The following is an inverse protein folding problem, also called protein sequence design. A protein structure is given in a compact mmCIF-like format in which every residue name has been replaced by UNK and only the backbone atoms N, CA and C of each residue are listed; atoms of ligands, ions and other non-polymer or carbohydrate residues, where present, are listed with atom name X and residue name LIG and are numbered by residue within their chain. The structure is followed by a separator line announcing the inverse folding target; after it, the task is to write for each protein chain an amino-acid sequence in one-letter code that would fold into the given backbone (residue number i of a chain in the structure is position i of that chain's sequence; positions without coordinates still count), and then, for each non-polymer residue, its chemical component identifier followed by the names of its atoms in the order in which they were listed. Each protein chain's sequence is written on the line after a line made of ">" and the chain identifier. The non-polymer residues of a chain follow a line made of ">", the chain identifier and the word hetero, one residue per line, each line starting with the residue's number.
data_IF_431047510218
#
_entry.id   IF_431047510218
#
_cell.length_a   1.000
_cell.length_b   1.000
_cell.length_c   1.000
_cell.angle_alpha   90.00
_cell.angle_beta   90.00
_cell.angle_gamma   90.00
#
_symmetry.space_group_name_H-M   'P 1'
#
loop_
_entity.id
_entity.type
_entity.pdbx_description
1 polymer ?
#
# COMPACT_ATOMS: atom_id res chain seq x y z
N UNK A 1 16.61 0.07 4.55
CA UNK A 1 16.61 1.54 5.09
C UNK A 1 15.09 1.48 5.29
N UNK A 2 14.18 1.54 4.05
CA UNK A 2 13.08 1.50 4.23
C UNK A 2 12.16 0.90 5.59
N UNK A 3 12.38 -0.02 5.90
CA UNK A 3 11.81 -0.60 6.79
C UNK A 3 11.91 0.18 8.42
N UNK A 4 13.05 0.19 8.43
CA UNK A 4 13.46 0.97 10.23
C UNK A 4 12.40 2.20 9.72
N UNK A 5 12.01 2.92 9.00
CA UNK A 5 11.04 4.29 8.70
C UNK A 5 10.01 4.25 8.88
N UNK A 6 9.38 3.09 8.19
CA UNK A 6 7.49 2.85 8.72
C UNK A 6 7.45 2.42 10.10
N UNK A 7 7.98 1.27 10.53
CA UNK A 7 8.22 0.94 12.31
C UNK A 7 8.23 2.80 13.27
N UNK A 8 9.00 3.23 12.71
CA UNK A 8 9.56 4.25 13.58
C UNK A 8 8.55 5.28 13.58
N UNK A 9 7.20 5.61 12.21
CA UNK A 9 6.39 5.90 11.86
C UNK A 9 5.29 6.13 13.07
N UNK A 10 4.37 4.02 12.98
CA UNK A 10 4.19 3.50 13.65
C UNK A 10 3.97 3.66 14.88
N UNK A 11 5.31 3.82 15.60
CA UNK A 11 5.57 4.03 16.83
C UNK A 11 5.16 5.24 16.93
N UNK A 12 5.71 6.37 16.55
CA UNK A 12 5.48 7.55 16.84
C UNK A 12 4.05 8.31 16.94
N UNK A 13 3.02 8.25 15.80
CA UNK A 13 1.80 8.29 15.60
C UNK A 13 0.65 7.35 15.89
N UNK A 14 0.84 6.00 16.09
CA UNK A 14 -0.50 5.20 16.36
C UNK A 14 -0.18 4.22 17.45
N UNK A 15 1.31 3.99 17.92
CA UNK A 15 1.40 3.34 18.81
C UNK A 15 0.57 3.85 19.87
N UNK A 16 -0.26 3.13 21.04
CA UNK A 16 -0.61 3.35 22.09
C UNK A 16 -2.23 4.50 22.24
N UNK A 17 -2.10 4.64 20.36
CA UNK A 17 -3.73 5.07 20.26
C UNK A 17 -5.11 3.86 20.34
N UNK A 18 -5.86 4.70 21.10
CA UNK A 18 -7.10 3.74 21.18
C UNK A 18 -7.96 3.14 19.80
N UNK A 19 -8.54 2.10 19.90
CA UNK A 19 -9.00 1.73 18.52
C UNK A 19 -10.43 2.81 17.77
N UNK A 20 -10.01 3.06 16.70
CA UNK A 20 -10.86 3.94 15.93
C UNK A 20 -10.68 5.93 16.24
N UNK A 21 -9.62 5.82 17.32
CA UNK A 21 -9.22 7.60 17.47
C UNK A 21 -8.80 8.30 16.40
N UNK A 22 -8.98 9.17 16.66
CA UNK A 22 -8.67 10.24 15.74
C UNK A 22 -6.78 10.43 16.16
N UNK A 23 -5.81 10.27 14.57
CA UNK A 23 -4.94 10.46 14.33
C UNK A 23 -3.97 11.77 14.24
N UNK A 24 -2.35 12.73 14.30
CA UNK A 24 -2.65 13.36 13.49
C UNK A 24 -2.28 12.87 12.39
N UNK A 25 -2.63 13.69 11.55
CA UNK A 25 -2.53 13.84 9.72
C UNK A 25 -1.01 13.86 9.04
N UNK A 26 -0.33 13.20 9.43
CA UNK A 26 1.17 12.74 8.94
C UNK A 26 1.08 12.19 8.09
N UNK A 27 2.25 12.14 6.89
CA UNK A 27 2.48 11.19 5.57
C UNK A 27 4.34 11.37 5.80
N UNK A 28 4.74 10.11 5.51
CA UNK A 28 5.91 9.46 4.90
C UNK A 28 6.19 8.79 4.00
N UNK A 29 7.41 8.87 3.23
CA UNK A 29 7.98 8.00 2.14
C UNK A 29 8.17 6.95 2.62
N UNK A 30 7.71 5.61 1.66
CA UNK A 30 7.84 4.80 1.73
C UNK A 30 8.75 4.36 0.96
N UNK A 31 8.57 4.07 0.26
CA UNK A 31 10.08 3.94 -1.31
C UNK A 31 9.42 4.15 -2.94
N UNK A 32 10.06 4.03 -3.68
CA UNK A 32 10.34 4.37 -5.21
C UNK A 32 9.19 3.00 -5.49
N UNK A 33 8.62 3.49 -6.73
CA UNK A 33 8.23 2.37 -7.61
C UNK A 33 9.37 1.95 -8.96
N UNK A 34 8.98 0.57 -8.79
CA UNK A 34 10.25 0.56 -10.40
C UNK A 34 10.09 0.92 -11.40
N UNK A 35 10.49 1.14 -12.45
CA UNK A 35 9.96 1.56 -14.06
C UNK A 35 9.35 0.54 -14.19
N UNK A 36 9.29 -0.85 -14.28
CA UNK A 36 8.30 -1.88 -14.61
C UNK A 36 7.33 -1.38 -14.37
N UNK A 37 6.87 -1.20 -12.67
CA UNK A 37 5.58 -1.25 -11.85
C UNK A 37 5.27 -0.31 -12.32
N UNK A 38 5.48 1.48 -12.85
CA UNK A 38 5.44 2.52 -13.03
C UNK A 38 4.28 2.57 -15.13
N UNK A 39 5.33 1.72 -15.80
CA UNK A 39 4.35 1.45 -17.12
C UNK A 39 3.31 0.12 -16.69
N UNK A 40 3.20 -0.88 -15.65
CA UNK A 40 1.79 -1.54 -15.55
C UNK A 40 0.35 -0.73 -15.02
N UNK A 41 1.20 0.57 -14.26
CA UNK A 41 0.04 1.64 -13.80
C UNK A 41 -0.03 2.64 -14.87
N UNK A 42 0.57 3.10 -16.02
CA UNK A 42 0.41 3.91 -16.78
C UNK A 42 0.61 5.31 -16.46
N UNK A 43 1.88 5.72 -15.22
CA UNK A 43 2.62 6.61 -14.91
C UNK A 43 3.88 7.02 -15.60
N UNK A 44 4.49 8.18 -15.40
CA UNK A 44 5.37 9.33 -15.76
C UNK A 44 6.18 8.92 -14.22
N UNK A 45 7.09 8.08 -14.64
CA UNK A 45 9.10 7.80 -13.71
C UNK A 45 9.13 9.04 -12.97
N UNK A 46 8.84 10.29 -13.18
CA UNK A 46 8.70 11.52 -12.43
C UNK A 46 7.94 11.13 -10.97
N UNK A 47 6.63 10.98 -11.21
CA UNK A 47 5.54 10.54 -10.15
C UNK A 47 5.66 9.12 -9.40
N UNK A 48 6.88 8.53 -9.73
CA UNK A 48 7.19 7.08 -8.48
C UNK A 48 7.19 7.25 -7.25
N UNK A 49 7.31 8.17 -6.65
CA UNK A 49 7.29 7.74 -4.93
C UNK A 49 5.99 7.84 -4.86
N UNK A 50 6.15 6.70 -3.89
CA UNK A 50 4.66 6.60 -2.68
C UNK A 50 5.04 6.58 -1.60
N UNK A 51 4.03 7.26 -0.95
CA UNK A 51 3.48 7.97 0.41
C UNK A 51 2.71 6.87 1.30
N UNK A 52 2.89 7.01 2.08
CA UNK A 52 1.62 6.07 3.18
C UNK A 52 1.33 7.20 4.20
N UNK A 53 0.36 7.24 4.90
CA UNK A 53 -0.63 8.54 5.51
C UNK A 53 -0.50 7.94 6.78
N UNK A 54 -0.31 8.15 8.17
CA UNK A 54 -0.88 7.97 9.40
C UNK A 54 -2.36 7.75 9.53
N UNK A 55 -3.48 7.80 8.61
CA UNK A 55 -4.56 7.63 8.77
C UNK A 55 -4.51 5.58 7.95
N UNK A 56 -4.08 5.77 6.81
CA UNK A 56 -3.84 4.48 6.88
C UNK A 56 -2.95 3.83 7.53
N UNK A 57 -2.12 3.82 8.06
CA UNK A 57 -1.36 3.36 9.08
C UNK A 57 -2.94 2.83 10.76
N UNK A 58 -3.01 4.15 10.79
CA UNK A 58 -4.22 3.41 11.73
C UNK A 58 -5.15 2.53 11.33
N UNK A 59 -6.00 2.68 10.16
CA UNK A 59 -6.87 1.35 9.47
C UNK A 59 -6.22 0.21 9.07
N UNK A 60 -5.27 -0.34 9.25
CA UNK A 60 -4.08 -1.03 8.96
C UNK A 60 -4.27 -1.94 10.52
N UNK A 61 -3.78 -1.24 11.47
CA UNK A 61 -3.88 -0.76 12.90
C UNK A 61 -5.06 -1.69 13.64
N UNK A 62 -6.01 -0.65 12.91
CA UNK A 62 -7.26 -1.28 13.32
C UNK A 62 -7.88 -2.69 13.40
N UNK A 63 -7.65 -2.59 12.03
CA UNK A 63 -8.66 -3.63 11.48
C UNK A 63 -7.84 -5.29 11.21
N UNK A 64 -6.38 -5.26 11.02
CA UNK A 64 -5.53 -6.27 10.71
C UNK A 64 -5.55 -7.15 12.01
N UNK A 65 -5.87 -8.48 12.21
CA UNK A 65 -4.96 -9.03 13.13
C UNK A 65 -2.92 -8.34 13.25
N UNK A 66 -2.98 -8.33 14.81
CA UNK A 66 -1.39 -8.31 15.18
C UNK A 66 -0.58 -8.34 14.47
N UNK A 67 -0.17 -10.35 14.19
CA UNK A 67 0.96 -10.65 13.12
C UNK A 67 0.66 -10.00 11.75
N UNK A 68 -0.24 -10.37 11.24
CA UNK A 68 -0.72 -9.47 10.05
C UNK A 68 -0.38 -8.20 10.10
N UNK A 69 -0.55 -7.59 10.92
CA UNK A 69 0.06 -5.73 11.00
C UNK A 69 1.33 -5.61 11.23
N UNK A 70 2.36 -6.75 11.79
CA UNK A 70 3.39 -5.88 12.19
C UNK A 70 4.19 -6.69 10.94
N UNK A 71 3.35 -7.72 10.10
CA UNK A 71 4.98 -8.58 8.93
C UNK A 71 4.13 -7.51 7.87
N UNK A 72 2.88 -6.85 7.63
CA UNK A 72 2.55 -5.93 6.38
C UNK A 72 3.80 -4.84 7.21
N UNK A 73 3.75 -4.09 8.11
CA UNK A 73 4.76 -3.02 8.63
C UNK A 73 6.16 -3.26 7.91
N UNK A 74 6.50 -4.08 7.98
CA UNK A 74 7.92 -4.78 8.03
C UNK A 74 8.23 -5.19 6.32
N UNK A 75 7.31 -5.52 5.43
CA UNK A 75 7.08 -5.98 3.99
C UNK A 75 6.33 -5.39 3.31
N UNK A 76 5.68 -4.44 3.11
CA UNK A 76 4.69 -3.33 2.35
C UNK A 76 5.65 -2.40 1.81
N UNK A 77 6.83 -2.10 1.94
CA UNK A 77 7.55 -1.50 0.76
C UNK A 77 8.09 -3.21 -0.63
N UNK A 78 7.80 -3.84 -0.05
CA UNK A 78 8.04 -5.36 -0.99
C UNK A 78 6.87 -5.40 -1.82
N UNK A 79 5.62 -5.58 -1.47
CA UNK A 79 4.30 -5.48 -2.11
C UNK A 79 4.85 -4.51 -2.93
N UNK A 80 4.73 -3.12 -2.38
CA UNK A 80 4.31 -2.13 -3.57
C UNK A 80 5.90 -1.45 -4.90
N UNK A 81 7.21 -2.26 -4.15
CA UNK A 81 8.35 -2.07 -5.32
C UNK A 81 8.09 -2.96 -6.25
N UNK A 82 7.85 -4.23 -5.49
CA UNK A 82 8.55 -5.36 -6.53
C UNK A 82 6.95 -6.19 -6.69
N UNK A 83 5.68 -6.40 -6.95
CA UNK A 83 4.84 -6.51 -6.66
C UNK A 83 5.07 -8.17 -8.02
N UNK A 84 4.09 -8.75 -7.78
CA UNK A 84 3.76 -10.19 -8.88
C UNK A 84 2.69 -9.96 -9.87
N UNK A 85 2.09 -9.78 -9.21
CA UNK A 85 0.94 -8.91 -10.19
C UNK A 85 0.37 -7.68 -9.76
N UNK A 86 0.04 -6.82 -10.91
CA UNK A 86 -0.56 -5.56 -10.78
C UNK A 86 -2.24 -5.86 -11.60
N UNK A 87 -3.01 -5.72 -10.61
CA UNK A 87 -4.52 -5.25 -11.14
C UNK A 87 -5.02 -3.77 -11.01
N UNK A 88 -5.74 -3.59 -11.65
CA UNK A 88 -6.87 -2.82 -11.85
C UNK A 88 -7.77 -2.98 -10.71
N UNK A 89 -8.22 -1.42 -10.06
CA UNK A 89 -9.04 -2.04 -9.14
C UNK A 89 -10.35 -1.80 -9.21
N UNK A 90 -11.67 -2.53 -8.77
CA UNK A 90 -12.99 -2.49 -9.10
C UNK A 90 -13.39 -1.23 -9.05
N UNK A 91 -14.55 -0.43 -9.32
CA UNK A 91 -15.45 0.71 -9.63
C UNK A 91 -15.83 0.56 -8.00
N UNK A 92 -16.00 1.98 -7.24
CA UNK A 92 -16.52 1.79 -6.25
C UNK A 92 -15.30 1.30 -4.96
N UNK A 93 -14.46 1.01 -5.03
CA UNK A 93 -13.58 0.87 -4.25
C UNK A 93 -12.35 1.76 -3.86
N UNK A 94 -11.59 2.06 -2.56
CA UNK A 94 -10.62 3.11 -2.36
C UNK A 94 -9.71 2.01 -3.27
N UNK A 95 -8.69 3.23 -4.01
CA UNK A 95 -7.59 3.04 -4.83
C UNK A 95 -7.90 2.83 -5.88
N UNK A 96 -6.83 2.93 -7.23
CA UNK A 96 -7.53 2.84 -8.19
C UNK A 96 -6.34 1.29 -9.05
N UNK A 97 -5.71 1.15 -8.09
CA UNK A 97 -4.98 -0.26 -8.50
C UNK A 97 -4.36 -1.00 -7.04
N UNK A 98 -4.04 -2.55 -7.35
CA UNK A 98 -3.45 -3.45 -6.66
C UNK A 98 -2.64 -3.92 -6.66
N UNK A 99 -1.12 -3.68 -6.22
CA UNK A 99 -0.39 -4.71 -6.29
C UNK A 99 -0.34 -5.76 -5.45
N UNK A 100 -0.04 -7.08 -5.76
CA UNK A 100 -0.41 -8.14 -5.29
C UNK A 100 0.99 -9.14 -5.73
N UNK A 101 1.59 -9.55 -4.29
CA UNK A 101 3.23 -10.00 -4.38
C UNK A 101 2.97 -11.34 -3.13
N UNK A 102 3.35 -12.58 -3.23
CA UNK A 102 3.62 -13.44 -2.67
C UNK A 102 5.24 -13.48 -1.69
N UNK A 103 4.93 -13.68 -0.27
CA UNK A 103 5.61 -13.69 0.75
C UNK A 103 5.51 -15.07 1.41
N UNK A 104 7.03 -15.87 0.84
CA UNK A 104 6.55 -17.28 1.66
C UNK A 104 5.36 -18.48 0.75
N UNK A 105 3.84 -18.30 1.57
CA UNK A 105 3.28 -19.34 1.36
C UNK A 105 2.12 -18.46 0.78
N UNK A 106 1.97 -17.15 1.26
CA UNK A 106 1.09 -16.22 1.13
C UNK A 106 0.92 -14.96 0.03
N UNK A 107 -0.47 -14.74 -0.26
CA UNK A 107 -0.44 -13.68 -1.22
C UNK A 107 -0.60 -12.30 -0.23
N UNK A 108 0.11 -11.09 -0.46
CA UNK A 108 -0.70 -9.95 0.19
C UNK A 108 -0.80 -9.00 -0.86
N UNK A 109 -1.83 -8.17 -0.43
CA UNK A 109 -2.44 -7.39 -1.37
C UNK A 109 -2.02 -6.16 -0.74
N UNK A 110 -1.70 -5.10 -1.63
CA UNK A 110 -1.64 -3.76 -1.12
C UNK A 110 -2.43 -2.60 -2.86
N UNK A 111 -3.69 -2.17 -1.98
CA UNK A 111 -4.40 -0.83 -3.02
C UNK A 111 -3.48 0.53 -2.22
N UNK A 112 -3.03 1.25 -3.85
CA UNK A 112 -2.58 2.47 -3.97
C UNK A 112 -3.96 3.46 -4.78
N UNK A 113 -3.48 4.43 -4.24
CA UNK A 113 -4.01 5.41 -4.76
C UNK A 113 -3.30 6.62 -5.09
N UNK A 114 -3.95 7.01 -6.25
CA UNK A 114 -3.37 8.13 -7.39
C UNK A 114 -3.95 9.25 -7.03
N UNK A 115 -3.66 10.34 -6.40
CA UNK A 115 -4.25 11.28 -6.15
C UNK A 115 -3.22 12.88 -6.42
N UNK A 116 -4.32 13.85 -7.26
CA UNK A 116 -3.22 14.91 -7.43
C UNK A 116 -3.59 15.87 -6.19
N UNK A 117 -1.90 15.88 -6.19
CA UNK A 117 -1.58 17.15 -5.78
C UNK A 117 -1.65 18.56 -6.03
N UNK A 118 -1.12 19.62 -5.12
CA UNK A 118 -1.85 20.98 -5.61
C UNK A 118 -0.73 21.89 -6.53
N UNK A 119 -0.09 21.05 -7.31
CA UNK A 119 0.88 21.67 -8.37
C UNK A 119 0.89 20.45 -9.49
N UNK A 120 0.01 20.35 -10.10
CA UNK A 120 -0.15 19.22 -11.38
C UNK A 120 1.13 17.56 -11.11
N UNK A 121 1.59 17.73 -9.97
CA UNK A 121 2.22 16.18 -9.80
C UNK A 121 1.27 15.47 -9.24
N UNK A 122 1.31 14.02 -9.65
CA UNK A 122 0.23 13.08 -9.20
C UNK A 122 0.95 12.46 -8.49
N UNK A 123 0.48 12.68 -7.24
CA UNK A 123 0.81 11.87 -6.05
C UNK A 123 0.82 10.19 -5.75
N UNK A 124 1.57 9.58 -5.20
CA UNK A 124 0.69 7.60 -4.78
C UNK A 124 0.94 7.87 -3.41
N UNK A 125 -0.50 7.28 -3.04
CA UNK A 125 -0.23 6.72 -1.42
C UNK A 125 -1.30 5.83 -1.32
N UNK A 126 -0.43 4.76 -0.09
CA UNK A 126 -1.21 3.52 0.28
C UNK A 126 -2.65 3.57 0.62
N UNK A 127 -3.34 3.30 -0.26
CA UNK A 127 -4.91 3.06 0.35
C UNK A 127 -4.99 1.99 1.27
N UNK A 128 -4.90 0.72 1.07
CA UNK A 128 -4.83 -0.52 2.29
C UNK A 128 -4.03 -1.36 2.01
N UNK A 129 -3.72 -2.12 2.76
CA UNK A 129 -3.04 -3.80 2.16
C UNK A 129 -3.50 -4.96 3.28
N UNK A 130 -3.05 -6.15 2.74
CA UNK A 130 -3.70 -7.06 3.63
C UNK A 130 -3.02 -8.47 3.18
N UNK A 131 -3.55 -9.66 3.55
CA UNK A 131 -2.94 -11.27 3.40
C UNK A 131 -4.71 -11.16 2.74
N UNK A 132 -4.12 -12.05 1.48
CA UNK A 132 -5.27 -12.29 0.85
C UNK A 132 -5.41 -13.50 1.54
N UNK A 133 -6.88 -14.07 2.04
CA UNK A 133 -6.89 -15.51 2.66
C UNK A 133 -7.79 -16.25 1.25
N UNK A 134 -8.30 -15.73 0.19
CA UNK A 134 -9.09 -16.50 -0.89
C UNK A 134 -8.42 -15.63 -1.95
N UNK A 135 -7.89 -16.19 -2.84
CA UNK A 135 -8.20 -16.38 -4.58
C UNK A 135 -9.19 -15.36 -5.10
N UNK A 136 -10.16 -16.30 -5.07
CA UNK A 136 -11.03 -15.40 -5.29
C UNK A 136 -11.91 -14.21 -4.99
N UNK A 137 -11.45 -13.78 -4.44
CA UNK A 137 -10.94 -11.80 -4.09
C UNK A 137 -10.58 -11.07 -5.24
N UNK A 138 -9.51 -11.66 -5.89
CA UNK A 138 -8.95 -10.73 -6.98
C UNK A 138 -9.48 -11.29 -8.36
N UNK A 139 -10.09 -12.35 -8.64
CA UNK A 139 -11.01 -13.82 -9.47
C UNK A 139 -11.99 -12.13 -10.27
N UNK A 140 -12.78 -11.12 -9.95
CA UNK A 140 -12.93 -10.03 -10.44
C UNK A 140 -12.35 -9.03 -11.01
N UNK A 141 -11.13 -8.61 -10.69
CA UNK A 141 -10.55 -7.60 -10.92
C UNK A 141 -9.59 -7.92 -12.24
N UNK A 142 -9.44 -6.36 -12.68
CA UNK A 142 -8.75 -6.60 -14.27
C UNK A 142 -7.17 -7.03 -14.24
N UNK A 143 -6.36 -7.77 -14.44
CA UNK A 143 -4.84 -8.04 -14.36
C UNK A 143 -4.81 -7.09 -15.46
N UNK A 144 -3.22 -6.29 -14.91
CA UNK A 144 -2.89 -5.06 -16.09
C UNK A 144 -1.33 -5.76 -16.13
N UNK A 145 -0.91 -6.79 -15.18
CA UNK A 145 0.89 -7.06 -15.49
C UNK A 145 1.30 -8.18 -14.61
N UNK A 146 1.63 -9.61 -15.14
CA UNK A 146 2.11 -10.15 -14.25
C UNK A 146 3.28 -10.60 -14.52
N UNK A 147 3.98 -10.86 -13.52
CA UNK A 147 5.81 -11.41 -14.20
C UNK A 147 5.92 -12.99 -13.80
#
# INVERSE_FOLDING_TARGET
>A
MAQKVLNKFFEKYIKGTAYKSAVVNSKIFLCHLTNAVCLGIGINKESKKVYITSRAVKHLFDKKLAEEFLFLIDNLHKVVKYPDKIYRNRPGKRGEYCLVKRIGDANYLCSIEITASNEDYKEIQIATAFRLRDDDYIKKYALLWSW
#
